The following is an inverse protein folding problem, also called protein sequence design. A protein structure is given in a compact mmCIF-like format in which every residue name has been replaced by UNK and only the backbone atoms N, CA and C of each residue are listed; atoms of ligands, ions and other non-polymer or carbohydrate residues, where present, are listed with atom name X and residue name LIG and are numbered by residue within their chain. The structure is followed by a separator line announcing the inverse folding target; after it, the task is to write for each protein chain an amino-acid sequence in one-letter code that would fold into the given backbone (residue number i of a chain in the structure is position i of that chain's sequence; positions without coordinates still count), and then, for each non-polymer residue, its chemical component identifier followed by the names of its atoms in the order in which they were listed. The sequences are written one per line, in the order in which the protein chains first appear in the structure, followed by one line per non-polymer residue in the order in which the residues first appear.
data_IF_911486343290
#
_entry.id   IF_911486343290
#
_cell.length_a   1.000
_cell.length_b   1.000
_cell.length_c   1.000
_cell.angle_alpha   90.00
_cell.angle_beta   90.00
_cell.angle_gamma   90.00
#
_symmetry.space_group_name_H-M   'P 1'
#
loop_
_entity.id
_entity.type
_entity.pdbx_description
1 polymer ?
#
# COMPACT_ATOMS: atom_id res chain seq x y z
N UNK A 1 5.72 29.20 -3.28
CA UNK A 1 5.68 28.80 -4.81
C UNK A 1 4.65 28.20 -4.93
N UNK A 2 3.92 28.92 -6.42
CA UNK A 2 2.33 28.29 -6.96
C UNK A 2 3.05 26.68 -7.24
N UNK A 3 2.49 25.92 -6.97
CA UNK A 3 2.11 24.38 -7.26
C UNK A 3 1.45 24.35 -9.03
N UNK A 4 2.19 24.47 -10.01
CA UNK A 4 1.73 24.30 -11.04
C UNK A 4 -0.10 23.46 -11.23
N UNK A 5 -0.76 24.17 -11.50
CA UNK A 5 -2.23 24.31 -11.33
C UNK A 5 -2.57 23.14 -12.83
N UNK A 6 -1.94 22.46 -13.56
CA UNK A 6 -2.71 21.36 -14.23
C UNK A 6 -3.88 20.92 -13.88
N UNK A 7 -5.03 20.70 -13.91
CA UNK A 7 -6.43 20.42 -13.31
C UNK A 7 -5.99 19.00 -13.51
N UNK A 8 -6.34 18.04 -12.77
CA UNK A 8 -6.69 16.78 -13.21
C UNK A 8 -7.32 16.19 -13.78
N UNK A 9 -6.89 15.78 -15.07
CA UNK A 9 -7.86 15.20 -16.08
C UNK A 9 -7.61 13.44 -16.12
N UNK A 10 -8.78 12.83 -15.69
CA UNK A 10 -8.90 11.29 -16.02
C UNK A 10 -8.90 11.48 -17.73
N UNK A 11 -7.49 10.82 -17.60
CA UNK A 11 -7.61 9.87 -18.93
C UNK A 11 -8.02 8.56 -19.20
N UNK A 12 -7.37 7.94 -20.55
CA UNK A 12 -8.20 6.34 -21.05
C UNK A 12 -6.84 5.63 -19.72
N UNK A 13 -5.76 5.92 -19.82
CA UNK A 13 -4.87 5.05 -19.09
C UNK A 13 -4.82 5.09 -17.71
N UNK A 14 -5.64 6.73 -17.15
CA UNK A 14 -5.49 6.40 -15.97
C UNK A 14 -7.14 5.83 -15.46
N UNK A 15 -8.31 5.82 -16.33
CA UNK A 15 -9.58 5.11 -15.83
C UNK A 15 -9.23 3.66 -16.22
N UNK A 16 -8.02 3.39 -16.76
CA UNK A 16 -7.66 1.97 -17.04
C UNK A 16 -7.11 1.58 -15.77
N UNK A 17 -6.19 2.17 -15.74
CA UNK A 17 -5.31 1.62 -13.89
C UNK A 17 -6.45 2.07 -12.66
N UNK A 18 -7.08 2.61 -12.78
CA UNK A 18 -7.79 3.02 -11.59
C UNK A 18 -8.93 1.45 -11.70
N UNK A 19 -9.68 1.25 -12.52
CA UNK A 19 -11.35 0.19 -12.91
C UNK A 19 -9.68 -1.26 -12.50
N UNK A 20 -8.72 -1.28 -12.84
CA UNK A 20 -7.77 -2.47 -12.58
C UNK A 20 -7.57 -2.54 -10.81
N UNK A 21 -6.95 -2.03 -10.38
CA UNK A 21 -7.02 -1.47 -8.64
C UNK A 21 -8.23 -1.75 -7.96
N UNK A 22 -9.52 -1.46 -8.60
CA UNK A 22 -10.35 -1.52 -7.42
C UNK A 22 -10.98 -2.89 -8.09
N UNK A 23 -10.83 -3.77 -8.98
CA UNK A 23 -10.83 -5.22 -9.03
C UNK A 23 -9.92 -5.96 -8.36
N UNK A 24 -8.92 -5.30 -8.27
CA UNK A 24 -7.80 -6.26 -7.91
C UNK A 24 -7.67 -6.40 -6.39
N UNK A 25 -7.72 -7.27 -5.42
CA UNK A 25 -7.95 -7.34 -4.19
C UNK A 25 -6.63 -7.74 -3.32
N UNK A 26 -5.30 -7.65 -4.05
CA UNK A 26 -4.19 -8.28 -4.21
C UNK A 26 -3.03 -7.30 -4.43
N UNK A 27 -3.57 -6.20 -4.07
CA UNK A 27 -2.46 -5.15 -4.06
C UNK A 27 -1.51 -5.39 -4.77
N UNK A 28 -1.43 -4.63 -6.21
CA UNK A 28 -0.82 -4.77 -7.15
C UNK A 28 0.39 -4.12 -7.51
N UNK A 29 1.51 -4.50 -7.63
CA UNK A 29 2.50 -4.05 -8.39
C UNK A 29 2.29 -2.83 -9.57
N UNK A 30 3.24 -1.95 -10.26
CA UNK A 30 2.82 -1.64 -11.15
C UNK A 30 3.27 -2.88 -12.85
N UNK A 31 3.71 -3.48 -12.15
CA UNK A 31 4.25 -4.16 -13.34
C UNK A 31 3.43 -5.05 -13.49
N UNK A 32 2.76 -5.75 -12.37
CA UNK A 32 1.36 -6.53 -12.47
C UNK A 32 0.06 -5.82 -12.78
N UNK A 33 -0.36 -4.07 -12.22
CA UNK A 33 -0.78 -3.41 -13.15
C UNK A 33 -0.75 -3.64 -14.60
N UNK A 34 0.04 -3.05 -15.04
CA UNK A 34 0.75 -3.27 -16.70
C UNK A 34 0.41 -4.35 -17.30
N UNK A 35 0.57 -5.16 -16.98
CA UNK A 35 -0.04 -6.44 -17.37
C UNK A 35 -1.54 -6.91 -17.68
N UNK A 36 -1.77 -6.66 -16.62
CA UNK A 36 -3.29 -6.22 -16.85
C UNK A 36 -3.98 -5.22 -17.42
N UNK A 37 -3.30 -3.79 -17.77
CA UNK A 37 -4.25 -2.91 -18.51
C UNK A 37 -3.71 -3.39 -19.95
N UNK A 38 -2.31 -3.52 -20.27
CA UNK A 38 -2.12 -3.72 -21.54
C UNK A 38 -2.78 -4.73 -22.40
N UNK A 39 -3.49 -5.87 -21.80
CA UNK A 39 -4.21 -6.72 -22.76
C UNK A 39 -5.79 -5.73 -22.91
N UNK A 40 -6.05 -4.77 -21.74
CA UNK A 40 -7.34 -3.72 -23.00
C UNK A 40 -6.89 -2.51 -23.30
N UNK A 41 -5.88 -2.04 -23.38
CA UNK A 41 -5.12 -0.93 -23.99
C UNK A 41 -3.41 -1.34 -24.29
N UNK A 42 -3.27 -1.92 -25.61
CA UNK A 42 -2.12 -2.70 -26.10
C UNK A 42 -0.90 -1.60 -26.25
N UNK A 43 -1.93 -0.20 -26.42
CA UNK A 43 -0.72 0.62 -26.84
C UNK A 43 -0.10 1.75 -25.58
N UNK A 44 -0.30 1.17 -24.06
CA UNK A 44 -0.18 1.71 -23.01
C UNK A 44 1.36 1.12 -22.66
N UNK A 45 2.28 2.23 -22.53
CA UNK A 45 3.56 1.71 -22.04
C UNK A 45 4.03 1.46 -20.38
N UNK A 46 4.76 1.00 -19.99
CA UNK A 46 5.01 1.10 -18.41
C UNK A 46 5.37 2.24 -17.76
N UNK A 47 5.87 2.87 -18.65
CA UNK A 47 5.90 4.00 -17.79
C UNK A 47 4.55 5.02 -17.79
N UNK A 48 3.52 5.16 -18.66
CA UNK A 48 2.43 5.66 -19.16
C UNK A 48 1.69 5.06 -17.76
N UNK A 49 2.01 3.77 -17.30
CA UNK A 49 1.16 3.02 -16.08
C UNK A 49 1.66 3.84 -14.66
N UNK A 50 2.92 3.82 -14.60
CA UNK A 50 3.65 4.73 -13.38
C UNK A 50 2.90 5.87 -13.26
N UNK A 51 3.11 6.58 -14.31
CA UNK A 51 2.84 8.44 -14.08
C UNK A 51 1.14 7.88 -13.96
N UNK A 52 0.65 7.02 -14.30
CA UNK A 52 -1.24 6.87 -14.24
C UNK A 52 -1.10 6.42 -12.49
N UNK A 53 -0.21 5.75 -12.10
CA UNK A 53 -0.47 5.34 -10.30
C UNK A 53 0.02 6.84 -9.69
N UNK A 54 1.19 7.35 -9.60
CA UNK A 54 1.29 8.36 -9.22
C UNK A 54 0.50 9.56 -9.39
N UNK A 55 -0.19 9.66 -9.93
CA UNK A 55 -1.09 10.94 -10.67
C UNK A 55 -2.70 9.96 -9.63
N UNK A 56 -2.85 9.16 -9.54
CA UNK A 56 -4.04 8.87 -8.75
C UNK A 56 -3.73 9.18 -6.83
N UNK A 57 -2.43 8.44 -7.02
CA UNK A 57 -2.26 8.64 -5.69
C UNK A 57 -1.97 9.90 -5.06
N UNK A 58 -1.50 11.08 -6.16
CA UNK A 58 -1.29 12.48 -5.30
C UNK A 58 -2.86 13.17 -5.77
N UNK A 59 -3.86 12.20 -5.95
CA UNK A 59 -5.41 12.53 -6.35
C UNK A 59 -6.41 12.09 -4.83
N UNK A 60 -5.15 11.40 -4.17
CA UNK A 60 -6.18 10.21 -3.27
C UNK A 60 -6.57 9.68 -3.47
N UNK A 61 -6.90 8.82 -4.65
CA UNK A 61 -7.53 7.58 -5.14
C UNK A 61 -7.11 6.59 -5.55
N UNK A 62 -6.09 6.25 -4.94
CA UNK A 62 -4.77 5.83 -4.65
C UNK A 62 -4.14 5.72 -3.50
N UNK A 63 -3.77 4.42 -2.56
CA UNK A 63 -2.91 4.44 -1.92
C UNK A 63 -1.68 3.39 -2.09
N UNK A 64 -0.29 4.28 -1.99
CA UNK A 64 0.89 3.26 -2.13
C UNK A 64 1.26 2.60 -0.43
N UNK A 65 1.42 1.41 -0.97
CA UNK A 65 1.74 0.77 0.25
C UNK A 65 3.20 0.20 -0.28
N UNK A 66 3.99 0.89 0.93
CA UNK A 66 5.64 0.44 0.76
C UNK A 66 5.87 -0.68 1.08
N UNK A 67 6.77 -2.19 0.58
CA UNK A 67 7.00 -3.17 1.22
C UNK A 67 8.79 -2.75 1.70
N UNK A 68 8.84 -4.08 2.85
CA UNK A 68 10.01 -4.28 2.94
C UNK A 68 10.95 -5.57 1.67
N UNK A 69 11.81 -4.48 0.78
CA UNK A 69 12.21 -4.97 -0.15
C UNK A 69 12.10 -4.20 -1.42
N UNK A 70 11.33 -2.86 -1.33
CA UNK A 70 11.53 -1.85 -2.40
C UNK A 70 10.78 -2.13 -3.39
N UNK A 71 9.37 -2.85 -3.27
CA UNK A 71 8.15 -2.73 -4.40
C UNK A 71 7.15 -2.04 -4.00
N UNK A 72 6.94 -0.63 -4.29
CA UNK A 72 5.60 -0.26 -3.86
C UNK A 72 4.42 -1.09 -4.56
N UNK A 73 3.71 -1.20 -3.94
CA UNK A 73 1.95 -1.77 -4.02
C UNK A 73 1.02 -0.53 -4.24
N UNK A 74 -0.32 -1.05 -4.78
CA UNK A 74 -0.81 0.11 -4.98
C UNK A 74 -2.75 -1.15 -4.43
N UNK A 75 -3.15 0.57 -3.87
CA UNK A 75 -4.63 -0.16 -3.52
C UNK A 75 -5.69 1.04 -3.55
N UNK A 76 -6.66 0.70 -4.13
CA UNK A 76 -7.78 1.76 -4.89
C UNK A 76 -9.17 1.61 -3.72
N UNK A 77 -9.00 0.89 -2.23
CA UNK A 77 -9.83 0.75 -1.01
C UNK A 77 -9.75 2.24 -0.08
N UNK A 78 -10.26 3.25 -0.54
CA UNK A 78 -10.08 4.18 0.46
C UNK A 78 -10.42 4.21 1.89
N UNK A 79 -11.56 2.98 2.10
CA UNK A 79 -12.21 2.79 3.42
C UNK A 79 -10.98 2.70 4.60
N UNK A 80 -11.07 2.82 5.71
CA UNK A 80 -10.21 2.43 6.92
C UNK A 80 -9.88 1.20 7.03
N UNK A 81 -8.92 0.78 6.87
CA UNK A 81 -8.11 -1.06 7.15
C UNK A 81 -6.60 -0.60 7.37
N UNK A 82 -6.36 -1.87 7.62
CA UNK A 82 -5.18 -1.68 7.69
C UNK A 82 -4.30 -3.20 7.42
N UNK A 83 -2.90 -2.95 6.73
CA UNK A 83 -2.01 -3.98 5.62
C UNK A 83 -1.22 -4.71 6.85
N UNK A 84 -1.15 -6.05 6.56
CA UNK A 84 -0.20 -6.70 6.54
C UNK A 84 0.91 -7.13 5.33
N UNK A 85 2.12 -7.14 5.49
CA UNK A 85 2.90 -7.24 4.60
C UNK A 85 3.94 -8.99 5.03
N UNK A 86 3.92 -9.81 4.37
CA UNK A 86 5.07 -10.62 4.31
C UNK A 86 6.17 -10.57 3.99
N UNK A 87 7.42 -10.74 5.42
CA UNK A 87 8.39 -10.46 5.40
C UNK A 87 9.28 -11.46 4.01
N UNK A 88 8.77 -12.60 3.70
CA UNK A 88 9.38 -13.41 2.86
C UNK A 88 9.24 -13.21 1.50
N UNK A 89 7.72 -13.26 1.05
CA UNK A 89 7.36 -12.83 0.06
C UNK A 89 6.78 -11.72 -0.95
N UNK A 90 6.82 -10.52 0.14
CA UNK A 90 6.63 -9.63 -0.24
C UNK A 90 4.70 -9.34 -0.42
N UNK A 91 4.01 -10.31 -0.29
CA UNK A 91 2.27 -10.19 -0.22
C UNK A 91 2.20 -9.47 0.51
N UNK A 92 1.32 -9.15 0.17
CA UNK A 92 0.09 -7.44 0.99
C UNK A 92 -1.41 -8.01 1.35
N UNK A 93 -1.81 -8.39 2.64
CA UNK A 93 -3.47 -8.70 2.61
C UNK A 93 -3.97 -7.50 3.77
N UNK A 94 -5.22 -7.37 3.48
CA UNK A 94 -5.57 -6.50 4.43
C UNK A 94 -6.17 -7.44 5.70
N UNK A 95 -6.25 -6.26 6.62
CA UNK A 95 -6.18 -6.72 7.71
C UNK A 95 -7.50 -5.80 8.63
N UNK A 96 -8.53 -6.74 8.93
CA UNK A 96 -9.78 -6.22 10.21
C UNK A 96 -9.19 -5.85 10.94
N UNK A 97 -9.37 -5.00 12.08
CA UNK A 97 -9.25 -4.94 13.76
C UNK A 97 -10.70 -4.79 13.93
N UNK A 98 -10.59 -5.74 14.92
CA UNK A 98 -11.76 -5.95 16.09
C UNK A 98 -12.14 -4.10 17.12
N UNK A 99 -10.70 -3.93 17.06
CA UNK A 99 -11.11 -2.44 17.68
C UNK A 99 -9.99 -1.52 17.50
N UNK A 100 -10.18 0.00 17.64
CA UNK A 100 -9.57 0.78 16.98
C UNK A 100 -7.86 1.31 16.85
N UNK A 101 -7.08 1.34 16.97
CA UNK A 101 -5.92 1.82 17.11
C UNK A 101 -5.46 2.64 17.99
N UNK A 102 -5.82 2.75 19.12
CA UNK A 102 -5.84 4.44 20.18
C UNK A 102 -3.88 4.59 20.52
N UNK A 103 -3.57 5.71 19.77
CA UNK A 103 -2.46 6.46 19.28
C UNK A 103 -2.68 7.21 21.17
N UNK A 104 -1.81 7.60 21.78
CA UNK A 104 -1.56 8.41 22.49
C UNK A 104 -1.23 9.90 21.98
N UNK A 105 -1.85 10.76 21.71
CA UNK A 105 -1.33 11.91 21.14
C UNK A 105 -0.79 12.71 21.90
N UNK A 106 -0.63 12.96 23.48
CA UNK A 106 0.31 13.44 23.69
C UNK A 106 1.71 13.22 24.26
N UNK A 107 1.80 11.75 23.29
CA UNK A 107 3.53 11.60 22.97
C UNK A 107 3.40 12.00 21.54
N UNK A 108 3.09 12.31 20.89
CA UNK A 108 2.87 13.08 19.68
C UNK A 108 3.56 14.40 19.55
N UNK A 109 2.59 15.25 20.56
CA UNK A 109 3.11 16.36 20.80
C UNK A 109 4.37 17.21 21.39
N UNK A 110 5.22 16.11 22.04
CA UNK A 110 6.47 15.84 22.38
C UNK A 110 7.45 16.80 21.56
N UNK A 111 6.99 15.82 20.45
CA UNK A 111 8.47 16.33 19.20
C UNK A 111 8.20 17.37 18.51
N UNK A 112 7.55 18.51 18.89
CA UNK A 112 7.10 19.57 18.41
C UNK A 112 6.46 20.17 16.82
N UNK A 113 6.12 18.58 16.40
CA UNK A 113 5.44 18.52 15.25
C UNK A 113 4.05 18.58 15.57
N UNK A 114 3.77 19.25 14.15
CA UNK A 114 2.01 19.26 13.77
C UNK A 114 1.93 17.86 13.01
N UNK A 115 1.33 16.70 13.90
CA UNK A 115 1.07 15.66 13.49
C UNK A 115 -0.43 15.65 12.55
N UNK A 116 -0.57 15.38 11.47
CA UNK A 116 -1.33 15.18 10.16
C UNK A 116 -2.18 14.13 10.23
N UNK A 117 -1.44 12.90 10.48
CA UNK A 117 -1.96 11.43 10.32
C UNK A 117 -1.03 10.72 10.96
N UNK A 118 -1.21 9.39 10.55
CA UNK A 118 0.06 8.04 10.91
C UNK A 118 -0.69 7.04 9.82
N UNK A 119 0.62 5.90 9.93
CA UNK A 119 0.59 5.24 9.05
C UNK A 119 0.74 3.80 10.11
N UNK A 120 -0.67 2.82 10.00
CA UNK A 120 0.01 1.47 10.15
C UNK A 120 -0.09 -0.10 9.80
N UNK A 121 0.99 -0.62 9.27
CA UNK A 121 1.03 -1.46 8.51
C UNK A 121 2.13 -3.22 9.43
N UNK A 122 1.29 -3.90 9.18
CA UNK A 122 2.08 -4.93 10.35
C UNK A 122 2.80 -5.83 8.77
N UNK A 123 3.69 -6.10 10.11
CA UNK A 123 4.86 -7.36 9.18
C UNK A 123 4.71 -8.65 9.75
N UNK A 124 4.94 -9.87 8.95
CA UNK A 124 4.75 -11.29 9.54
C UNK A 124 4.55 -12.23 8.37
N UNK A 125 4.40 -13.22 8.38
CA UNK A 125 4.90 -14.56 7.32
C UNK A 125 3.43 -14.56 7.08
N UNK A 126 2.85 -14.99 5.30
CA UNK A 126 1.53 -15.49 4.91
C UNK A 126 1.71 -16.78 5.33
N UNK A 127 0.63 -17.57 5.26
CA UNK A 127 0.32 -18.80 5.40
C UNK A 127 0.88 -19.75 4.55
N UNK A 128 1.36 -19.31 3.05
CA UNK A 128 1.84 -19.81 2.15
C UNK A 128 3.63 -19.67 2.85
N UNK A 129 4.18 -18.94 3.42
CA UNK A 129 5.33 -18.56 3.65
C UNK A 129 5.46 -19.55 5.26
N UNK A 130 4.42 -19.92 5.95
CA UNK A 130 4.52 -20.41 7.49
C UNK A 130 5.22 -21.16 7.33
N UNK A 131 4.37 -22.44 6.38
CA UNK A 131 4.34 -23.74 6.35
C UNK A 131 5.76 -23.95 5.78
N UNK A 132 6.53 -23.38 4.83
CA UNK A 132 8.28 -23.83 4.95
C UNK A 132 9.16 -23.18 5.60
N UNK A 133 8.72 -23.18 6.99
CA UNK A 133 9.31 -22.04 8.28
C UNK A 133 9.56 -23.51 9.36
N UNK A 134 9.22 -24.78 8.68
CA UNK A 134 9.40 -25.94 9.93
C UNK A 134 10.56 -26.14 10.51
N UNK A 135 11.36 -25.38 11.39
CA UNK A 135 12.28 -25.20 11.92
C UNK A 135 12.98 -24.26 12.79
N UNK A 136 12.05 -22.92 12.64
CA UNK A 136 12.38 -21.80 13.88
C UNK A 136 11.50 -21.23 14.52
N UNK A 137 11.11 -21.45 15.65
CA UNK A 137 10.16 -20.69 16.53
C UNK A 137 11.12 -19.28 16.95
N UNK A 138 10.19 -18.48 15.87
CA UNK A 138 10.59 -17.26 16.65
C UNK A 138 9.47 -16.89 17.79
N UNK A 139 10.23 -17.16 19.01
CA UNK A 139 9.84 -16.34 19.90
C UNK A 139 9.88 -14.96 20.03
N UNK A 140 8.39 -14.30 20.66
CA UNK A 140 8.10 -12.94 20.50
C UNK A 140 9.22 -12.25 21.93
N UNK A 141 10.00 -11.53 21.44
CA UNK A 141 10.97 -11.28 22.31
C UNK A 141 9.98 -10.23 23.25
N UNK A 142 8.95 -9.95 23.83
CA UNK A 142 8.58 -9.05 25.27
C UNK A 142 9.65 -8.91 25.73
N UNK A 143 9.73 -7.70 25.50
CA UNK A 143 10.87 -6.68 26.71
C UNK A 143 9.66 -6.32 27.13
N UNK A 144 9.53 -7.00 28.67
CA UNK A 144 9.21 -6.03 29.69
C UNK A 144 10.38 -5.25 30.54
N UNK A 145 9.85 -4.33 30.30
CA UNK A 145 10.46 -2.85 30.87
C UNK A 145 9.95 -2.73 32.35
N UNK A 146 10.91 -2.67 33.15
CA UNK A 146 10.49 -2.46 34.58
C UNK A 146 10.29 -0.89 34.88
#
# INVERSE_FOLDING_TARGET
MAGNGGGFRMTRARTEVLAELERSHDHPTAAEVYGAVRKRLPAVSLATVYRALDALVDQGRVRAIEEAGGRRRFDATLGEHYHVVCRRCGRVDDVVLRSRVSIDRTVLSACGYSILGHRLCFTGLCPSCQGKTRGRTVTPTGRRER
#
